data_IF_712510493173
#
_entry.id   IF_712510493173
#
_cell.length_a   1.000
_cell.length_b   1.000
_cell.length_c   1.000
_cell.angle_alpha   90.00
_cell.angle_beta   90.00
_cell.angle_gamma   90.00
#
_symmetry.space_group_name_H-M   'P 1'
#
loop_
_entity.id
_entity.type
_entity.pdbx_description
1 polymer ?
#
# COMPACT_ATOMS: atom_id res chain seq x y z
N UNK A 1 -33.21 -15.20 -13.28
CA UNK A 1 -33.45 -15.29 -14.52
C UNK A 1 -32.85 -13.91 -14.96
N UNK A 2 -32.92 -12.52 -14.51
CA UNK A 2 -32.70 -11.66 -14.73
C UNK A 2 -31.26 -11.35 -13.81
N UNK A 3 -31.01 -11.95 -12.82
CA UNK A 3 -29.78 -11.72 -12.02
C UNK A 3 -28.41 -12.59 -12.70
N UNK A 4 -28.49 -13.59 -13.02
CA UNK A 4 -28.07 -14.43 -13.89
C UNK A 4 -27.58 -14.00 -15.14
N UNK A 5 -28.18 -14.06 -15.91
CA UNK A 5 -27.42 -12.75 -17.16
C UNK A 5 -26.67 -11.95 -16.73
N UNK A 6 -26.97 -10.78 -16.00
CA UNK A 6 -25.83 -9.68 -15.79
C UNK A 6 -24.99 -10.47 -14.64
N UNK A 7 -24.74 -11.09 -13.93
CA UNK A 7 -23.55 -11.73 -13.92
C UNK A 7 -22.80 -12.44 -14.73
N UNK A 8 -23.21 -12.75 -15.50
CA UNK A 8 -22.77 -13.46 -16.81
C UNK A 8 -21.83 -12.49 -17.17
N UNK A 9 -22.58 -11.30 -17.81
CA UNK A 9 -22.28 -10.46 -18.42
C UNK A 9 -21.29 -9.92 -17.64
N UNK A 10 -21.32 -9.22 -16.62
CA UNK A 10 -20.18 -8.47 -15.81
C UNK A 10 -18.58 -9.51 -15.60
N UNK A 11 -18.73 -10.50 -15.46
CA UNK A 11 -17.97 -11.73 -15.33
C UNK A 11 -17.38 -11.73 -16.85
N UNK A 12 -18.03 -11.45 -18.33
CA UNK A 12 -17.62 -11.57 -19.01
C UNK A 12 -16.75 -10.09 -19.44
N UNK A 13 -17.31 -9.21 -19.58
CA UNK A 13 -16.57 -7.55 -19.43
C UNK A 13 -14.97 -7.78 -18.29
N UNK A 14 -15.26 -8.15 -17.20
CA UNK A 14 -13.83 -8.55 -16.16
C UNK A 14 -13.13 -9.32 -16.71
N UNK A 15 -13.52 -10.38 -17.38
CA UNK A 15 -12.60 -11.02 -18.20
C UNK A 15 -11.73 -10.19 -19.13
N UNK A 16 -12.52 -9.55 -20.07
CA UNK A 16 -12.07 -8.95 -21.19
C UNK A 16 -11.51 -7.78 -21.43
N UNK A 17 -11.39 -7.47 -19.86
CA UNK A 17 -10.65 -6.13 -19.48
C UNK A 17 -9.17 -6.65 -19.08
N UNK A 18 -9.40 -7.64 -18.25
CA UNK A 18 -7.92 -7.94 -17.36
C UNK A 18 -7.27 -9.10 -18.02
N UNK A 19 -7.77 -9.95 -18.60
CA UNK A 19 -6.91 -10.95 -19.63
C UNK A 19 -6.02 -10.20 -20.69
N UNK A 20 -6.29 -8.71 -21.27
CA UNK A 20 -5.31 -8.28 -22.01
C UNK A 20 -4.22 -7.93 -21.38
N UNK A 21 -4.70 -7.27 -20.11
CA UNK A 21 -3.50 -6.18 -19.10
C UNK A 21 -2.64 -7.70 -18.65
N UNK A 22 -3.07 -8.61 -18.29
CA UNK A 22 -2.15 -9.90 -18.05
C UNK A 22 -1.08 -10.25 -18.95
N UNK A 23 -2.10 -10.20 -20.36
CA UNK A 23 -0.29 -10.78 -21.59
C UNK A 23 0.11 -9.28 -21.61
N UNK A 24 -0.18 -8.23 -21.85
CA UNK A 24 0.53 -7.20 -21.72
C UNK A 24 1.53 -6.99 -20.86
N UNK A 25 1.49 -7.67 -19.78
CA UNK A 25 2.38 -7.56 -17.90
C UNK A 25 3.35 -8.22 -18.85
N UNK A 26 3.14 -9.27 -18.76
CA UNK A 26 3.68 -10.87 -19.67
C UNK A 26 4.68 -10.49 -20.35
N UNK A 27 4.44 -9.75 -21.41
CA UNK A 27 5.29 -8.76 -22.34
C UNK A 27 6.18 -7.94 -21.81
N UNK A 28 5.37 -6.72 -21.43
CA UNK A 28 6.94 -6.06 -20.52
C UNK A 28 7.67 -6.72 -19.70
N UNK A 29 7.81 -7.94 -19.25
CA UNK A 29 8.30 -8.63 -18.16
C UNK A 29 9.74 -9.39 -18.74
N UNK A 30 9.13 -9.28 -19.87
CA UNK A 30 10.74 -10.60 -20.92
C UNK A 30 10.12 -11.76 -20.91
N UNK A 31 8.98 -12.28 -20.43
CA UNK A 31 8.67 -13.68 -20.00
C UNK A 31 7.87 -14.76 -21.18
N UNK A 32 7.89 -13.73 -22.33
CA UNK A 32 7.60 -15.14 -23.74
C UNK A 32 8.27 -14.86 -24.77
N UNK A 33 8.72 -15.68 -25.22
CA UNK A 33 9.46 -15.83 -26.77
C UNK A 33 8.51 -15.83 -27.80
N UNK A 34 8.45 -15.10 -28.63
CA UNK A 34 7.32 -15.15 -29.93
C UNK A 34 6.26 -16.17 -29.92
N UNK A 35 5.15 -15.62 -29.88
CA UNK A 35 3.83 -15.95 -30.92
C UNK A 35 2.98 -14.87 -31.19
N UNK A 36 2.45 -14.42 -32.63
CA UNK A 36 1.68 -14.01 -32.76
C UNK A 36 0.34 -14.20 -32.41
N UNK A 37 -0.14 -13.53 -31.75
CA UNK A 37 -1.46 -12.98 -30.88
C UNK A 37 -1.57 -11.62 -30.41
N UNK A 38 -0.58 -10.76 -30.43
CA UNK A 38 -1.33 -9.13 -30.13
C UNK A 38 -2.58 -8.29 -30.78
N UNK A 39 -2.59 -8.96 -31.91
CA UNK A 39 -2.90 -8.32 -32.92
C UNK A 39 -4.64 -8.06 -33.28
N UNK A 40 -5.11 -9.40 -32.94
CA UNK A 40 -6.81 -9.42 -32.32
C UNK A 40 -7.33 -9.13 -31.11
N UNK A 41 -6.41 -8.64 -29.86
CA UNK A 41 -6.96 -8.55 -28.77
C UNK A 41 -7.43 -6.97 -28.55
N UNK A 42 -7.02 -6.45 -29.56
CA UNK A 42 -6.44 -4.63 -29.53
C UNK A 42 -7.81 -4.35 -29.90
N UNK A 43 -8.10 -4.46 -31.21
CA UNK A 43 -9.35 -4.21 -31.89
C UNK A 43 -10.64 -4.47 -30.93
N UNK A 44 -10.26 -5.38 -30.24
CA UNK A 44 -11.91 -5.99 -29.57
C UNK A 44 -12.09 -5.10 -28.26
N UNK A 45 -10.65 -4.30 -27.50
CA UNK A 45 -11.01 -3.57 -26.58
C UNK A 45 -11.09 -2.14 -27.14
N UNK A 46 -10.82 -1.46 -28.06
CA UNK A 46 -11.77 -0.53 -29.42
C UNK A 46 -13.21 -0.64 -29.19
N UNK A 47 -13.87 -1.86 -29.80
CA UNK A 47 -15.31 -1.98 -30.13
C UNK A 47 -16.03 -2.29 -29.13
N UNK A 48 -15.54 -2.67 -27.65
CA UNK A 48 -16.62 -2.28 -26.64
C UNK A 48 -16.41 -1.62 -25.55
N UNK A 49 -15.30 -0.66 -25.67
CA UNK A 49 -14.93 0.45 -24.84
C UNK A 49 -16.29 1.95 -24.99
N UNK A 50 -16.84 1.92 -26.12
CA UNK A 50 -17.50 2.73 -26.71
C UNK A 50 -19.36 2.41 -26.68
N UNK A 51 -19.64 2.99 -25.41
CA UNK A 51 -20.96 3.04 -24.86
C UNK A 51 -21.21 3.74 -23.79
N UNK A 52 -20.52 3.56 -22.63
CA UNK A 52 -20.57 5.06 -20.98
C UNK A 52 -18.61 5.11 -20.56
N UNK A 53 -19.08 6.28 -19.97
CA UNK A 53 -18.06 6.90 -19.58
C UNK A 53 -17.39 5.78 -18.35
N UNK A 54 -18.36 5.16 -17.40
CA UNK A 54 -17.93 4.36 -16.50
C UNK A 54 -17.37 3.32 -16.90
N UNK A 55 -18.06 2.51 -17.60
CA UNK A 55 -17.52 1.14 -17.80
C UNK A 55 -16.15 1.34 -18.81
N UNK A 56 -15.39 2.31 -19.51
CA UNK A 56 -14.45 2.35 -19.72
C UNK A 56 -13.51 2.64 -18.71
N UNK A 57 -13.82 3.45 -17.69
CA UNK A 57 -13.33 3.38 -16.28
C UNK A 57 -12.68 2.18 -15.44
N UNK A 58 -14.15 1.63 -15.82
CA UNK A 58 -13.95 0.29 -14.86
C UNK A 58 -13.00 -0.77 -15.72
N UNK A 59 -13.12 -0.62 -16.70
CA UNK A 59 -12.38 -1.53 -17.87
C UNK A 59 -10.85 -1.14 -17.65
N UNK A 60 -10.64 0.36 -18.04
CA UNK A 60 -8.69 0.56 -17.82
C UNK A 60 -8.22 0.33 -16.15
N UNK A 61 -9.34 0.35 -15.14
CA UNK A 61 -9.02 -0.52 -13.67
C UNK A 61 -8.70 -2.04 -13.75
N UNK A 62 -9.33 -2.62 -14.27
CA UNK A 62 -9.22 -3.89 -14.58
C UNK A 62 -7.63 -4.91 -15.58
N UNK A 63 -7.74 -3.86 -16.16
CA UNK A 63 -6.50 -3.84 -17.48
C UNK A 63 -5.46 -3.31 -16.44
N UNK A 64 -5.33 -2.32 -15.53
CA UNK A 64 -4.29 -2.22 -14.70
C UNK A 64 -4.11 -3.06 -13.65
N UNK A 65 -4.83 -3.86 -13.03
CA UNK A 65 -4.96 -4.67 -12.29
C UNK A 65 -4.42 -6.18 -13.10
N UNK A 66 -4.98 -6.33 -13.94
CA UNK A 66 -4.48 -7.08 -15.18
C UNK A 66 -2.77 -7.32 -15.67
N UNK A 67 -2.12 -6.38 -15.68
CA UNK A 67 -0.86 -5.44 -15.98
C UNK A 67 -0.21 -5.76 -14.42
N UNK A 68 -0.57 -5.08 -13.06
CA UNK A 68 -0.25 -5.63 -12.24
C UNK A 68 0.36 -7.16 -11.60
N UNK A 69 -0.75 -7.76 -11.85
CA UNK A 69 -0.68 -9.03 -11.95
C UNK A 69 0.33 -9.79 -12.42
N UNK A 70 0.37 -9.67 -13.41
CA UNK A 70 1.28 -10.56 -14.39
C UNK A 70 2.77 -10.13 -14.08
N UNK A 71 3.19 -8.65 -13.78
CA UNK A 71 4.41 -8.18 -13.28
C UNK A 71 4.34 -8.75 -12.14
N UNK A 72 3.69 -8.53 -11.08
CA UNK A 72 3.93 -9.32 -9.71
C UNK A 72 3.67 -10.47 -9.74
N UNK A 73 3.28 -11.55 -10.79
CA UNK A 73 3.36 -13.13 -11.07
C UNK A 73 4.96 -13.27 -10.86
N UNK A 74 5.85 -12.69 -11.61
CA UNK A 74 7.12 -12.35 -11.80
C UNK A 74 7.61 -12.38 -10.85
N UNK A 75 7.35 -11.37 -10.06
CA UNK A 75 8.35 -11.17 -8.65
C UNK A 75 8.09 -12.35 -7.41
N UNK A 76 7.21 -12.85 -7.60
CA UNK A 76 6.61 -14.13 -6.29
C UNK A 76 7.39 -15.23 -7.14
N UNK A 77 7.73 -15.64 -7.90
CA UNK A 77 7.73 -16.46 -8.57
C UNK A 77 9.27 -16.22 -8.31
N UNK A 78 10.65 -17.48 -8.82
CA UNK A 78 11.84 -17.37 -8.36
C UNK A 78 12.34 -16.40 -10.03
N UNK A 79 11.68 -16.50 -10.80
CA UNK A 79 12.22 -15.04 -11.89
C UNK A 79 12.28 -13.43 -11.02
N UNK A 80 13.80 -13.02 -11.73
CA UNK A 80 14.53 -11.58 -11.29
C UNK A 80 13.21 -10.49 -11.13
N UNK A 81 13.07 -9.55 -10.45
CA UNK A 81 12.39 -8.91 -10.28
C UNK A 81 12.65 -7.87 -11.70
N UNK A 82 11.62 -7.62 -12.09
CA UNK A 82 11.72 -6.35 -13.61
C UNK A 82 12.71 -5.70 -13.32
N UNK A 83 13.58 -5.55 -14.87
CA UNK A 83 14.93 -4.61 -14.70
C UNK A 83 14.49 -3.42 -14.14
N UNK A 84 13.32 -3.01 -15.14
CA UNK A 84 12.88 -1.29 -14.74
C UNK A 84 12.37 -1.32 -13.25
N UNK A 85 11.59 -2.21 -12.48
CA UNK A 85 11.20 -1.73 -11.52
C UNK A 85 12.39 -1.74 -10.08
N UNK A 86 13.26 -2.84 -10.66
CA UNK A 86 14.93 -2.35 -10.04
C UNK A 86 15.71 -1.12 -10.20
N UNK A 87 16.11 -0.63 -11.70
CA UNK A 87 16.52 0.36 -12.11
C UNK A 87 15.45 1.75 -11.29
N UNK A 88 14.14 1.92 -11.22
CA UNK A 88 13.33 2.59 -10.49
C UNK A 88 13.73 2.75 -9.37
N UNK A 89 13.71 1.59 -8.57
CA UNK A 89 14.19 1.35 -7.17
C UNK A 89 15.40 1.89 -6.75
N UNK A 90 16.21 1.72 -7.33
CA UNK A 90 18.01 2.53 -7.22
C UNK A 90 17.89 3.23 -7.50
N UNK A 91 17.04 4.24 -8.65
CA UNK A 91 17.40 5.56 -8.41
C UNK A 91 16.61 5.95 -7.47
N UNK A 92 15.58 6.03 -7.17
CA UNK A 92 14.57 5.85 -5.82
C UNK A 92 15.86 6.17 -4.61
N UNK A 93 16.31 4.87 -4.27
CA UNK A 93 17.61 5.16 -3.12
C UNK A 93 18.84 6.20 -3.16
N UNK A 94 19.10 6.09 -4.47
CA UNK A 94 20.32 6.98 -4.81
C UNK A 94 19.98 8.52 -4.71
N UNK A 95 18.80 9.09 -4.99
CA UNK A 95 18.13 10.38 -4.54
C UNK A 95 17.97 10.58 -3.27
N UNK A 96 17.29 9.36 -2.61
CA UNK A 96 17.14 9.90 -0.91
C UNK A 96 19.09 10.25 -0.27
N UNK A 97 19.70 9.22 -0.55
CA UNK A 97 20.85 8.83 -0.21
C UNK A 97 21.93 10.09 -0.61
N UNK A 98 21.10 11.22 -1.88
CA UNK A 98 21.62 12.26 -1.65
C UNK A 98 21.20 13.24 -1.25
N UNK A 99 20.34 13.41 -0.52
CA UNK A 99 19.52 14.60 0.87
C UNK A 99 21.14 14.33 1.64
N UNK A 100 20.92 16.19 2.13
CA UNK A 100 21.77 16.33 2.79
C UNK A 100 21.15 16.18 4.26
N UNK A 101 20.67 15.21 4.97
CA UNK A 101 20.61 14.98 6.39
C UNK A 101 21.60 15.34 7.24
N UNK A 102 21.37 15.87 8.01
CA UNK A 102 22.64 15.76 9.27
C UNK A 102 22.99 14.86 10.47
N UNK A 103 21.98 14.02 10.55
CA UNK A 103 21.63 12.98 10.63
C UNK A 103 22.14 11.24 10.37
N UNK A 104 23.07 10.53 10.02
CA UNK A 104 23.15 9.46 9.06
C UNK A 104 21.89 8.35 9.39
N UNK A 105 21.39 8.56 10.73
CA UNK A 105 20.42 7.29 10.71
C UNK A 105 18.93 7.98 10.20
N UNK A 106 18.45 9.06 10.45
CA UNK A 106 17.67 9.94 9.43
C UNK A 106 17.94 9.59 8.16
N UNK A 107 18.33 9.88 7.52
CA UNK A 107 18.39 9.13 5.58
C UNK A 107 18.05 7.90 5.52
N UNK A 108 19.23 6.52 6.19
CA UNK A 108 18.83 5.30 6.43
C UNK A 108 17.22 5.44 6.91
N UNK A 109 16.94 5.73 7.79
CA UNK A 109 15.36 5.36 8.10
C UNK A 109 14.06 5.74 7.22
N UNK A 110 14.66 6.89 6.37
CA UNK A 110 13.66 7.48 5.09
C UNK A 110 13.66 6.44 4.28
N UNK A 111 15.14 5.97 3.95
CA UNK A 111 15.06 5.20 2.54
C UNK A 111 14.12 3.59 3.15
N UNK A 112 14.16 3.22 4.00
CA UNK A 112 13.90 2.14 5.00
C UNK A 112 11.89 2.24 4.75
N UNK A 113 11.89 3.15 4.62
CA UNK A 113 10.40 3.50 5.05
C UNK A 113 9.75 4.22 3.52
N UNK A 114 10.76 4.94 3.09
CA UNK A 114 9.97 4.76 1.35
C UNK A 114 10.06 3.87 0.81
N UNK A 115 11.42 2.88 0.68
CA UNK A 115 11.74 1.51 -0.64
C UNK A 115 11.67 0.45 0.00
N UNK A 116 11.79 0.19 1.49
CA UNK A 116 11.58 -0.90 2.17
C UNK A 116 13.27 -1.62 2.62
N UNK A 117 14.19 -0.81 1.62
CA UNK A 117 15.20 -1.34 1.80
C UNK A 117 16.41 -0.45 3.24
N UNK A 118 16.51 -1.88 4.02
CA UNK A 118 17.00 -1.56 5.11
C UNK A 118 18.26 -1.61 5.38
N UNK A 119 18.96 -2.19 4.36
CA UNK A 119 20.88 -2.00 4.41
C UNK A 119 21.81 -1.38 4.99
N UNK A 120 21.26 0.22 4.86
CA UNK A 120 21.78 1.57 5.32
C UNK A 120 21.45 1.39 7.04
N UNK A 121 20.44 1.05 7.44
CA UNK A 121 20.47 0.94 8.79
C UNK A 121 21.06 -0.45 9.74
N UNK A 122 21.57 0.76 11.29
CA UNK A 122 22.69 -0.21 11.76
C UNK A 122 22.32 -1.41 12.72
N UNK A 123 22.89 -2.41 13.23
CA UNK A 123 22.18 -3.38 14.22
C UNK A 123 21.36 -2.86 15.60
N UNK A 124 21.79 -1.53 15.75
CA UNK A 124 21.37 -0.88 17.18
C UNK A 124 20.07 -0.37 16.98
N UNK A 125 20.13 0.09 15.84
CA UNK A 125 18.43 0.81 15.09
C UNK A 125 17.64 -0.46 15.06
N UNK A 126 18.10 -1.53 14.39
CA UNK A 126 17.35 -2.46 14.26
C UNK A 126 16.84 -2.90 15.26
N UNK A 127 17.67 -2.99 16.56
CA UNK A 127 17.26 -3.68 17.68
C UNK A 127 16.13 -2.61 18.55
N UNK A 128 16.57 -1.64 18.47
CA UNK A 128 15.37 -0.45 18.83
C UNK A 128 14.55 -0.34 18.84
N UNK A 129 13.92 -1.37 16.95
CA UNK A 129 12.44 -1.49 16.39
C UNK A 129 12.30 -2.65 16.82
N UNK A 130 13.07 -3.70 16.86
CA UNK A 130 12.78 -4.80 17.62
C UNK A 130 12.29 -4.66 19.07
N UNK A 131 12.96 -4.27 20.02
CA UNK A 131 12.54 -4.09 21.16
C UNK A 131 11.40 -3.07 21.55
N UNK A 132 11.22 -2.78 20.81
CA UNK A 132 10.11 -1.28 21.11
C UNK A 132 8.56 -1.98 20.15
N UNK A 133 9.04 -3.02 19.88
CA UNK A 133 8.02 -3.98 18.75
C UNK A 133 7.31 -2.67 17.93
N UNK A 134 8.09 -2.03 17.38
CA UNK A 134 7.79 -0.94 16.33
C UNK A 134 8.50 -1.58 14.88
N UNK A 135 9.09 -2.82 14.91
CA UNK A 135 9.82 -3.64 13.46
C UNK A 135 8.57 -3.73 12.20
N UNK A 136 7.57 -3.16 12.18
CA UNK A 136 6.66 -3.77 11.36
C UNK A 136 6.17 -1.79 10.61
N UNK A 137 6.96 -1.18 11.44
CA UNK A 137 7.08 0.36 10.76
C UNK A 137 7.62 -0.05 9.81
N UNK A 138 9.36 -0.70 9.98
CA UNK A 138 10.74 -0.74 9.42
C UNK A 138 9.85 -1.73 8.32
N UNK A 139 8.58 -2.14 7.69
CA UNK A 139 8.38 -2.65 6.82
C UNK A 139 6.99 -1.81 5.80
N UNK A 140 7.57 -1.68 4.81
CA UNK A 140 6.33 -1.20 4.07
C UNK A 140 4.87 -1.73 4.39
N UNK A 141 4.23 -1.34 4.74
CA UNK A 141 2.91 -1.49 5.20
C UNK A 141 1.84 -1.60 4.68
N UNK A 142 0.33 -1.60 4.61
CA UNK A 142 -0.76 -0.71 4.32
C UNK A 142 -0.80 0.31 4.50
N UNK A 143 -0.49 1.11 5.85
CA UNK A 143 -0.33 2.54 5.91
C UNK A 143 0.48 2.91 5.63
N UNK A 144 1.93 2.88 5.00
CA UNK A 144 2.71 3.66 4.30
C UNK A 144 1.94 3.80 2.61
N UNK A 145 1.21 3.23 1.72
CA UNK A 145 0.45 2.88 0.91
C UNK A 145 -0.42 3.95 0.84
N UNK A 146 -1.67 3.42 2.07
CA UNK A 146 -2.20 4.72 2.06
C UNK A 146 -2.49 5.59 2.37
N UNK A 147 -1.16 6.16 3.12
CA UNK A 147 -0.71 7.71 3.15
C UNK A 147 -0.69 8.21 1.44
N UNK A 148 0.45 7.34 1.08
CA UNK A 148 0.70 8.10 -0.59
C UNK A 148 -0.17 7.91 -1.53
N UNK A 149 -1.27 7.24 -1.09
CA UNK A 149 -2.89 7.37 -1.87
C UNK A 149 -2.98 8.42 -1.20
N UNK A 150 -3.43 9.07 0.07
CA UNK A 150 -4.46 9.72 0.39
C UNK A 150 -3.67 11.08 -0.24
N UNK A 151 -2.10 11.10 0.00
CA UNK A 151 -1.58 12.63 -0.43
C UNK A 151 -1.69 12.50 -2.05
N UNK A 152 -1.49 11.73 -2.93
CA UNK A 152 -1.87 11.38 -3.78
C UNK A 152 -3.20 11.78 -4.35
N UNK A 153 -4.53 11.23 -4.02
CA UNK A 153 -5.94 11.89 -4.09
C UNK A 153 -6.24 13.58 -3.52
N UNK A 154 -5.51 14.13 -2.69
CA UNK A 154 -5.47 15.32 -2.33
C UNK A 154 -4.66 16.41 -3.40
N UNK A 155 -3.47 15.45 -4.06
CA UNK A 155 -2.70 16.52 -4.47
C UNK A 155 -3.57 16.90 -6.40
N UNK A 156 -4.14 15.50 -6.50
CA UNK A 156 -5.10 15.26 -7.33
C UNK A 156 -6.42 16.47 -7.69
N UNK A 157 -6.45 16.99 -6.50
CA UNK A 157 -8.12 17.75 -5.90
C UNK A 157 -7.99 18.78 -7.37
N UNK A 158 -7.11 19.35 -7.83
CA UNK A 158 -7.14 20.64 -8.52
C UNK A 158 -7.31 20.28 -10.14
N UNK A 159 -7.43 18.97 -10.35
CA UNK A 159 -8.33 18.81 -11.45
C UNK A 159 -9.73 18.90 -12.05
N UNK A 160 -10.25 19.19 -10.81
CA UNK A 160 -11.94 19.52 -10.95
C UNK A 160 -12.48 18.46 -10.16
N UNK A 161 -13.80 19.15 -9.86
CA UNK A 161 -14.80 18.09 -9.30
C UNK A 161 -15.89 17.14 -10.46
N UNK A 162 -15.42 17.67 -11.87
CA UNK A 162 -16.13 17.00 -12.99
C UNK A 162 -16.64 15.67 -12.77
N UNK A 163 -17.43 14.66 -13.37
CA UNK A 163 -17.43 13.39 -13.66
C UNK A 163 -16.23 12.52 -14.12
N UNK A 164 -15.77 13.39 -15.05
CA UNK A 164 -14.48 13.24 -15.53
C UNK A 164 -13.36 13.57 -15.30
N UNK A 165 -12.84 14.56 -14.53
CA UNK A 165 -12.13 14.22 -13.78
C UNK A 165 -11.73 13.80 -12.37
N UNK A 166 -13.18 13.02 -11.71
CA UNK A 166 -13.21 12.31 -10.81
C UNK A 166 -12.53 10.94 -11.41
N UNK A 167 -13.22 10.48 -12.49
CA UNK A 167 -12.54 9.21 -12.78
C UNK A 167 -10.89 9.25 -13.35
N UNK A 168 -10.34 10.81 -13.89
CA UNK A 168 -8.89 10.73 -14.53
C UNK A 168 -8.08 10.43 -12.96
N UNK A 169 -8.84 11.12 -11.70
CA UNK A 169 -8.01 11.03 -10.38
C UNK A 169 -7.81 9.69 -9.68
N UNK A 170 -9.02 9.17 -10.43
CA UNK A 170 -9.01 7.46 -9.90
C UNK A 170 -8.48 6.64 -10.32
N UNK A 171 -8.26 6.92 -11.57
CA UNK A 171 -7.31 6.37 -12.13
C UNK A 171 -5.93 6.65 -12.34
N UNK A 172 -5.13 7.44 -12.16
CA UNK A 172 -3.97 8.36 -11.86
C UNK A 172 -3.44 7.67 -10.56
N UNK A 173 -4.47 7.64 -9.24
CA UNK A 173 -4.14 7.09 -8.10
C UNK A 173 -4.24 5.82 -8.33
N UNK A 174 -4.39 5.12 -9.03
CA UNK A 174 -4.66 3.66 -8.89
C UNK A 174 -3.10 2.93 -9.93
N UNK A 175 -3.26 3.75 -10.82
CA UNK A 175 -1.51 3.79 -11.85
C UNK A 175 -0.46 4.12 -11.03
N UNK A 176 -0.71 5.10 -9.81
CA UNK A 176 0.85 5.11 -9.43
C UNK A 176 0.97 4.12 -8.25
N UNK A 177 -0.25 4.23 -7.31
CA UNK A 177 -0.10 3.19 -6.46
C UNK A 177 0.11 1.69 -6.92
N UNK A 178 -0.10 1.46 -7.91
CA UNK A 178 0.57 -0.15 -8.73
C UNK A 178 2.08 0.05 -8.69
N UNK A 179 2.37 1.10 -9.67
CA UNK A 179 3.77 1.45 -9.82
C UNK A 179 4.96 1.40 -8.59
N UNK A 180 4.09 2.46 -7.87
CA UNK A 180 4.98 2.12 -6.68
C UNK A 180 4.96 0.55 -5.56
N UNK A 181 3.87 -0.02 -5.79
CA UNK A 181 4.13 -1.30 -5.15
C UNK A 181 5.22 -2.25 -5.54
N UNK A 182 4.90 -1.91 -7.35
CA UNK A 182 6.19 -2.62 -8.28
C UNK A 182 7.62 -2.66 -7.95
N UNK A 183 7.53 -1.11 -7.85
CA UNK A 183 9.19 -0.68 -7.42
C UNK A 183 9.72 -1.01 -5.83
N UNK A 184 8.23 -1.08 -4.79
CA UNK A 184 9.10 -1.36 -3.66
C UNK A 184 9.08 -3.00 -3.54
N UNK A 185 8.98 -3.88 -4.70
CA UNK A 185 9.08 -5.90 -4.25
C UNK A 185 7.49 -6.02 -4.45
N UNK A 186 6.73 -5.57 -3.87
CA UNK A 186 5.08 -6.28 -4.07
C UNK A 186 5.14 -7.25 -2.83
N UNK A 187 5.72 -6.72 -1.77
CA UNK A 187 5.12 -7.33 -0.33
C UNK A 187 3.64 -7.93 -0.44
N UNK A 188 3.35 -9.04 -0.15
CA UNK A 188 1.84 -9.31 0.18
C UNK A 188 0.88 -8.21 1.29
N UNK A 189 1.68 -7.60 1.99
CA UNK A 189 0.91 -6.42 2.51
C UNK A 189 0.50 -5.22 2.08
N UNK A 190 1.60 -4.62 0.74
CA UNK A 190 1.09 -3.63 0.14
C UNK A 190 0.46 -4.28 -0.89
N UNK A 191 0.49 -5.30 -1.06
CA UNK A 191 -0.40 -5.99 -2.62
C UNK A 191 -1.86 -5.72 -2.11
N UNK A 192 -2.35 -6.40 -0.76
CA UNK A 192 -3.36 -6.38 -0.15
C UNK A 192 -4.07 -5.35 -0.51
N UNK A 193 -2.97 -3.97 0.23
CA UNK A 193 -3.26 -2.18 0.37
C UNK A 193 -3.56 -1.79 -1.17
N UNK A 194 -3.19 -2.44 -1.88
CA UNK A 194 -3.08 -1.94 -3.73
C UNK A 194 -4.87 -2.29 -3.87
N UNK A 195 -5.07 -3.63 -3.27
CA UNK A 195 -6.26 -4.23 -3.71
C UNK A 195 -7.59 -3.71 -3.38
N UNK A 196 -7.35 -3.02 -2.08
CA UNK A 196 -8.08 -2.45 -1.24
C UNK A 196 -8.79 -0.77 -2.01
N UNK A 197 -7.12 -0.46 -2.14
CA UNK A 197 -7.35 0.95 -3.38
C UNK A 197 -8.05 1.12 -4.42
N UNK A 198 -7.89 -0.46 -5.13
CA UNK A 198 -9.04 -0.86 -6.43
C UNK A 198 -10.01 -0.75 -5.80
N UNK A 199 -10.28 -1.61 -4.83
CA UNK A 199 -11.82 -2.14 -4.51
C UNK A 199 -12.55 -0.59 -4.74
N UNK A 200 -11.88 0.11 -3.86
CA UNK A 200 -12.25 1.76 -3.23
C UNK A 200 -12.92 2.70 -4.30
N UNK A 201 -11.79 2.91 -5.38
CA UNK A 201 -11.85 3.38 -6.50
C UNK A 201 -13.22 3.35 -7.34
N UNK A 202 -12.56 1.55 -7.50
CA UNK A 202 -13.99 0.78 -8.76
C UNK A 202 -15.33 1.00 -7.69
N UNK A 203 -15.40 1.16 -6.56
CA UNK A 203 -16.91 1.25 -5.81
C UNK A 203 -17.21 2.84 -6.22
N UNK A 204 -16.56 3.55 -5.72
CA UNK A 204 -16.55 4.85 -6.12
C UNK A 204 -16.66 5.24 -7.16
N UNK A 205 -16.97 4.74 -8.25
CA UNK A 205 -16.98 4.33 -9.80
C UNK A 205 -18.32 4.48 -10.18
N UNK A 206 -18.71 3.41 -9.68
CA UNK A 206 -20.14 2.75 -9.61
C UNK A 206 -21.15 3.27 -8.87
N UNK A 207 -20.74 4.27 -7.89
CA UNK A 207 -21.31 4.91 -6.99
C UNK A 207 -22.08 3.66 -6.27
N UNK A 208 -21.23 2.06 -5.52
CA UNK A 208 -22.06 1.20 -4.93
C UNK A 208 -20.40 1.52 -3.82
N UNK A 209 -20.94 2.18 -2.46
CA UNK A 209 -19.94 1.75 -1.70
C UNK A 209 -19.59 0.53 -0.91
N UNK A 210 -18.75 -0.01 -0.39
CA UNK A 210 -18.50 -1.64 0.03
C UNK A 210 -18.37 -1.08 1.46
N UNK A 211 -18.74 -2.17 2.25
CA UNK A 211 -18.46 -2.01 3.46
C UNK A 211 -17.19 -2.66 3.93
N UNK A 212 -16.59 -2.24 5.11
CA UNK A 212 -14.75 -2.73 4.79
C UNK A 212 -14.66 -4.24 4.51
N UNK A 213 -15.36 -4.83 5.20
CA UNK A 213 -15.41 -6.74 5.54
C UNK A 213 -15.61 -7.33 4.00
N UNK A 214 -16.62 -6.17 3.39
CA UNK A 214 -16.43 -6.74 1.77
C UNK A 214 -15.41 -6.38 0.82
N UNK A 215 -14.64 -5.64 1.46
CA UNK A 215 -13.24 -5.11 0.77
C UNK A 215 -12.12 -6.27 0.82
N UNK A 216 -12.45 -6.39 2.60
CA UNK A 216 -11.42 -7.24 3.43
C UNK A 216 -11.66 -8.90 2.32
N UNK A 217 -12.78 -9.24 2.64
CA UNK A 217 -13.37 -10.76 1.87
C UNK A 217 -13.19 -10.56 -0.20
N UNK A 218 -13.06 -9.63 -0.53
CA UNK A 218 -12.91 -9.46 -1.92
C UNK A 218 -11.51 -9.34 -2.20
N UNK A 219 -10.37 -8.63 -1.84
CA UNK A 219 -9.17 -8.47 -1.72
C UNK A 219 -8.50 -9.89 -1.68
N UNK A 220 -8.96 -10.70 -0.33
CA UNK A 220 -7.97 -11.78 0.52
C UNK A 220 -8.95 -12.75 -0.97
N UNK A 221 -9.99 -13.16 -1.50
CA UNK A 221 -9.90 -14.09 -2.51
C UNK A 221 -9.44 -13.70 -3.41
N UNK A 222 -9.15 -12.33 -4.47
CA UNK A 222 -8.49 -12.23 -5.60
C UNK A 222 -7.07 -12.24 -5.22
N UNK A 223 -6.46 -11.89 -3.95
CA UNK A 223 -4.98 -12.20 -4.20
C UNK A 223 -4.82 -13.97 -3.68
N UNK A 224 -5.26 -14.57 -2.88
CA UNK A 224 -5.23 -16.08 -3.11
C UNK A 224 -5.45 -16.56 -4.56
N UNK A 225 -6.42 -16.15 -5.39
CA UNK A 225 -6.40 -16.45 -6.88
C UNK A 225 -5.37 -16.14 -7.72
N UNK A 226 -5.00 -15.05 -7.66
CA UNK A 226 -3.45 -14.50 -8.24
C UNK A 226 -2.42 -15.00 -7.66
N UNK A 227 -2.08 -15.76 -6.51
CA UNK A 227 -0.97 -16.18 -6.16
C UNK A 227 -2.03 -17.74 -5.16
N UNK A 228 -2.04 -18.81 -5.07
CA UNK A 228 -2.25 -19.33 -4.35
C UNK A 228 -1.05 -19.96 -3.05
N UNK A 229 0.04 -19.63 -3.33
CA UNK A 229 0.88 -19.78 -2.17
C UNK A 229 1.16 -18.76 -1.12
N UNK A 230 0.09 -17.55 -1.38
CA UNK A 230 0.56 -16.04 -0.76
C UNK A 230 -0.57 -16.93 0.64
N UNK A 231 -1.12 -17.61 1.37
CA UNK A 231 -1.38 -18.14 2.50
C UNK A 231 -0.30 -18.49 3.60
N UNK A 232 0.43 -18.64 2.62
CA UNK A 232 2.28 -19.20 3.01
C UNK A 232 2.99 -18.66 3.79
N UNK A 233 3.05 -17.09 2.99
CA UNK A 233 3.79 -16.13 3.50
C UNK A 233 3.37 -15.60 5.00
N UNK A 234 4.05 -14.93 6.15
CA UNK A 234 3.98 -14.88 6.98
C UNK A 234 2.95 -13.29 7.06
N UNK A 235 3.85 -12.39 6.37
CA UNK A 235 3.51 -11.02 6.13
C UNK A 235 1.98 -11.21 5.75
N UNK A 236 1.69 -12.13 4.57
CA UNK A 236 0.01 -11.98 5.05
C UNK A 236 -0.86 -12.30 5.49
N UNK A 237 -0.50 -13.41 6.08
CA UNK A 237 -1.41 -13.78 7.39
C UNK A 237 -1.51 -12.62 8.60
N UNK A 238 -0.31 -12.45 8.44
CA UNK A 238 -0.22 -11.30 9.82
C UNK A 238 -0.99 -9.85 9.60
N UNK A 239 -0.95 -9.57 8.04
CA UNK A 239 -2.02 -8.51 7.53
C UNK A 239 -3.20 -8.48 7.80
N UNK A 240 -3.77 -9.92 6.77
CA UNK A 240 -5.20 -9.98 6.84
C UNK A 240 -5.93 -10.48 8.04
N UNK A 241 -4.82 -10.95 9.09
CA UNK A 241 -5.04 -11.13 10.49
C UNK A 241 -5.80 -9.61 11.25
N UNK A 242 -4.68 -8.54 10.71
CA UNK A 242 -4.25 -7.62 11.65
C UNK A 242 -5.92 -6.27 11.10
N UNK A 243 -6.24 -7.06 9.91
CA UNK A 243 -7.45 -5.83 9.44
C UNK A 243 -8.73 -6.55 9.79
N UNK A 244 -8.76 -8.00 9.63
CA UNK A 244 -9.89 -8.54 10.40
C UNK A 244 -10.36 -8.10 11.74
N UNK A 245 -9.39 -8.20 12.50
CA UNK A 245 -9.26 -7.25 13.82
C UNK A 245 -9.67 -6.19 13.77
N UNK A 246 -9.59 -5.56 13.35
CA UNK A 246 -10.00 -4.02 12.58
C UNK A 246 -11.20 -4.03 12.65
N UNK A 247 -11.55 -4.65 11.66
CA UNK A 247 -13.23 -4.41 10.95
C UNK A 247 -14.25 -5.26 11.84
N UNK A 248 -13.82 -6.02 12.55
CA UNK A 248 -14.69 -7.00 13.65
C UNK A 248 -14.91 -6.42 15.47
N UNK A 249 -13.36 -5.87 15.77
CA UNK A 249 -12.92 -5.52 17.08
C UNK A 249 -13.21 -3.69 17.15
N UNK A 250 -12.81 -3.14 16.28
CA UNK A 250 -12.32 -1.71 16.63
C UNK A 250 -13.97 -1.02 16.58
N UNK A 251 -15.06 -1.64 15.83
CA UNK A 251 -16.47 -0.69 15.98
C UNK A 251 -16.84 -0.63 17.60
N UNK A 252 -16.96 -1.71 18.24
CA UNK A 252 -17.23 -1.94 19.43
C UNK A 252 -16.61 -1.63 20.15
N UNK A 253 -15.14 -1.48 20.14
CA UNK A 253 -14.22 -0.93 21.24
C UNK A 253 -13.99 0.58 21.18
N UNK A 254 -14.34 0.85 19.87
CA UNK A 254 -14.27 2.27 19.98
C UNK A 254 -15.42 3.21 20.53
N UNK A 255 -16.43 2.74 20.25
CA UNK A 255 -18.04 3.27 20.77
C UNK A 255 -18.01 2.87 22.43
N UNK A 256 -17.27 2.08 23.18
CA UNK A 256 -17.14 2.47 24.66
C UNK A 256 -17.05 3.46 25.12
N UNK A 257 -16.00 4.35 24.77
CA UNK A 257 -15.58 5.63 24.99
C UNK A 257 -16.75 6.52 23.94
N UNK A 258 -17.03 7.80 25.14
CA UNK A 258 -18.45 8.65 24.18
C UNK A 258 -17.95 9.19 22.72
N UNK A 259 -18.71 9.60 22.54
CA UNK A 259 -18.26 9.88 20.70
C UNK A 259 -18.19 11.23 20.99
N UNK A 260 -17.12 12.05 20.70
CA UNK A 260 -16.59 13.57 20.79
C UNK A 260 -15.58 13.50 20.02
N UNK A 261 -15.04 14.99 19.75
CA UNK A 261 -13.71 15.48 18.92
C UNK A 261 -12.28 15.94 20.21
N UNK A 262 -12.99 15.53 20.83
CA UNK A 262 -11.69 15.80 22.43
C UNK A 262 -10.53 14.77 21.47
N UNK A 263 -9.22 15.42 22.55
CA UNK A 263 -7.38 14.77 21.94
C UNK A 263 -7.60 13.54 22.93
N UNK A 264 -8.50 13.33 23.68
CA UNK A 264 -8.93 12.21 24.72
C UNK A 264 -9.38 10.77 23.25
N UNK A 265 -10.49 11.31 22.85
CA UNK A 265 -11.34 10.26 21.84
C UNK A 265 -10.33 9.90 20.67
N UNK A 266 -9.00 10.26 20.25
CA UNK A 266 -8.94 10.73 19.60
C UNK A 266 -7.57 9.25 19.43
N UNK A 267 -7.56 9.34 20.82
CA UNK A 267 -5.75 8.64 21.76
C UNK A 267 -6.78 7.11 21.80
N UNK A 268 -8.34 7.51 22.29
CA UNK A 268 -8.70 6.26 22.62
C UNK A 268 -9.21 5.44 21.06
N UNK A 269 -9.20 5.78 20.03
CA UNK A 269 -9.17 5.59 18.64
C UNK A 269 -8.04 5.17 18.46
N UNK A 270 -6.98 5.48 18.67
CA UNK A 270 -5.73 4.73 18.05
C UNK A 270 -5.27 3.74 19.43
N UNK A 271 -5.76 4.02 20.01
CA UNK A 271 -5.29 2.60 21.05
C UNK A 271 -6.41 1.49 21.14
N UNK A 272 -7.87 1.61 20.34
CA UNK A 272 -9.10 0.63 20.08
C UNK A 272 -8.55 0.15 19.09
N UNK A 273 -7.79 0.82 17.89
CA UNK A 273 -7.47 0.37 16.56
C UNK A 273 -6.22 -0.56 16.76
N UNK A 274 -5.12 -0.34 17.55
CA UNK A 274 -4.42 -1.21 18.14
C UNK A 274 -4.27 -2.42 18.78
N UNK A 275 -5.35 -2.27 19.80
CA UNK A 275 -5.71 -3.46 20.83
C UNK A 275 -6.09 -4.16 19.66
N UNK A 276 -7.42 -3.96 19.16
CA UNK A 276 -8.04 -4.19 17.74
C UNK A 276 -7.27 -5.54 17.30
N UNK A 277 -5.89 -4.52 16.03
CA UNK A 277 -5.21 -5.11 15.62
C UNK A 277 -4.50 -6.79 16.02
N UNK A 278 -4.32 -6.32 17.56
CA UNK A 278 -3.48 -7.16 18.08
C UNK A 278 -3.98 -8.43 18.93
N UNK A 279 -5.41 -8.29 18.97
CA UNK A 279 -6.00 -9.34 19.34
C UNK A 279 -6.05 -10.71 17.89
N UNK A 280 -6.11 -10.55 17.21
CA UNK A 280 -6.32 -11.27 15.95
C UNK A 280 -4.43 -11.47 15.51
N UNK A 281 -3.94 -10.76 15.58
CA UNK A 281 -2.31 -10.45 15.30
C UNK A 281 -1.36 -11.63 16.36
N UNK A 282 -1.32 -11.38 17.42
CA UNK A 282 -0.74 -11.47 18.76
C UNK A 282 -0.63 -13.56 18.35
N UNK A 283 -1.54 -13.97 17.96
CA UNK A 283 -1.40 -15.98 18.31
C UNK A 283 -0.54 -15.70 17.11
N UNK A 284 -0.62 -15.32 15.87
CA UNK A 284 0.08 -15.76 14.82
C UNK A 284 1.66 -15.24 15.32
N UNK A 285 1.58 -13.85 15.01
CA UNK A 285 2.94 -13.38 15.88
C UNK A 285 4.05 -14.08 16.47
N UNK A 286 3.07 -14.57 17.84
CA UNK A 286 4.04 -15.42 18.84
C UNK A 286 4.76 -16.76 18.45
N UNK A 287 3.28 -17.65 17.59
CA UNK A 287 3.69 -18.87 16.53
C UNK A 287 4.99 -18.55 15.85
N UNK A 288 5.03 -17.43 15.04
CA UNK A 288 6.62 -17.08 14.20
C UNK A 288 7.40 -16.45 14.91
N UNK A 289 7.57 -15.81 15.85
CA UNK A 289 8.73 -14.87 16.45
C UNK A 289 8.90 -15.23 17.99
N UNK A 290 7.92 -16.46 18.20
CA UNK A 290 8.49 -16.41 19.66
C UNK A 290 8.63 -15.25 21.02
N UNK A 291 8.11 -14.53 20.36
CA UNK A 291 7.82 -12.61 20.98
C UNK A 291 6.92 -12.07 20.91
N UNK A 292 6.51 -11.33 21.94
CA UNK A 292 5.36 -10.65 22.10
C UNK A 292 5.97 -9.13 22.64
N UNK A 293 5.85 -8.07 21.97
CA UNK A 293 6.24 -7.04 22.29
C UNK A 293 5.26 -5.90 24.05
N UNK A 294 5.57 -6.20 24.18
CA UNK A 294 4.82 -5.76 25.58
C UNK A 294 4.11 -4.30 25.92
N UNK A 295 5.22 -3.93 24.84
CA UNK A 295 5.29 -2.17 24.90
C UNK A 295 4.44 -1.54 23.60
N UNK A 296 3.65 -2.26 23.27
CA UNK A 296 3.35 -2.23 21.46
C UNK A 296 2.11 -1.00 21.82
N UNK A 297 1.11 -0.87 22.63
CA UNK A 297 0.14 0.11 22.85
C UNK A 297 0.87 1.64 22.99
N UNK A 298 1.71 1.42 23.47
CA UNK A 298 2.35 2.72 24.37
C UNK A 298 3.37 3.54 22.60
N UNK A 299 4.20 2.38 22.13
CA UNK A 299 4.63 2.77 21.30
C UNK A 299 3.75 2.63 20.11
N UNK A 300 3.04 2.13 19.71
CA UNK A 300 1.75 2.68 19.06
C UNK A 300 0.93 3.91 18.97
N UNK A 301 0.79 4.31 20.24
CA UNK A 301 0.28 5.42 20.58
C UNK A 301 1.11 6.18 20.29
N UNK A 302 2.39 6.58 20.32
CA UNK A 302 3.59 7.70 20.10
C UNK A 302 3.52 7.31 18.81
N UNK A 303 4.02 6.32 18.32
CA UNK A 303 5.24 6.29 16.91
C UNK A 303 3.73 6.75 15.70
N UNK A 304 2.93 6.00 15.84
CA UNK A 304 1.86 5.95 14.35
C UNK A 304 1.43 7.70 14.46
N UNK A 305 1.04 8.67 15.23
CA UNK A 305 0.86 9.86 15.13
C UNK A 305 2.38 10.55 14.43
N UNK A 306 3.51 10.56 14.76
CA UNK A 306 4.66 10.60 14.04
C UNK A 306 4.74 10.46 12.79
N UNK A 307 4.85 8.83 12.88
CA UNK A 307 4.72 8.20 11.30
C UNK A 307 3.77 9.08 10.04
N UNK A 308 2.41 9.46 10.61
CA UNK A 308 1.48 10.66 9.96
C UNK A 308 1.97 12.08 9.51
N UNK A 309 2.95 12.16 10.21
CA UNK A 309 3.53 13.41 9.97
C UNK A 309 4.99 13.31 8.93
N UNK A 310 6.02 12.16 9.21
CA UNK A 310 7.30 12.13 8.69
C UNK A 310 7.08 11.24 7.57
N UNK A 311 6.09 10.78 7.04
CA UNK A 311 6.02 10.00 5.96
C UNK A 311 5.50 10.95 4.87
N UNK A 312 4.34 11.75 4.83
CA UNK A 312 4.52 13.02 4.22
C UNK A 312 5.49 13.74 3.74
N UNK A 313 6.28 14.49 5.05
CA UNK A 313 7.51 15.23 5.05
C UNK A 313 8.25 14.81 3.94
N UNK A 314 8.82 13.24 4.45
CA UNK A 314 10.11 12.19 3.61
C UNK A 314 9.57 12.26 2.09
N UNK A 315 7.98 11.90 1.75
CA UNK A 315 7.85 11.72 0.38
C UNK A 315 7.98 13.15 -0.41
N UNK A 316 7.60 14.16 0.21
CA UNK A 316 7.92 15.59 -0.14
C UNK A 316 9.23 15.97 -0.21
N UNK A 317 10.11 15.66 0.61
CA UNK A 317 11.75 16.10 0.42
C UNK A 317 12.29 15.54 -0.71
N UNK A 318 11.91 13.99 -0.46
CA UNK A 318 12.36 13.24 -1.87
C UNK A 318 12.36 13.54 -3.15
N UNK A 319 10.46 14.02 -2.94
CA UNK A 319 10.12 14.83 -4.46
C UNK A 319 11.10 16.23 -4.92
N UNK A 320 11.23 16.96 -4.16
CA UNK A 320 11.75 18.09 -4.35
C UNK A 320 13.05 17.75 -4.54
N UNK A 321 13.84 16.78 -3.70
CA UNK A 321 15.71 16.17 -3.99
C UNK A 321 15.12 15.85 -5.90
N UNK A 322 14.96 15.02 -6.28
CA UNK A 322 14.49 14.64 -7.43
C UNK A 322 14.40 15.93 -8.65
N UNK A 323 13.63 16.68 -8.16
CA UNK A 323 14.06 18.24 -8.93
C UNK A 323 15.85 18.84 -8.75
N UNK A 324 15.97 18.63 -8.07
CA UNK A 324 17.29 19.16 -7.88
C UNK A 324 17.30 20.31 -6.57
N UNK A 325 15.91 20.48 -6.39
CA UNK A 325 15.75 21.72 -5.03
C UNK A 325 15.48 20.70 -3.74
N UNK A 326 16.73 21.14 -2.98
CA UNK A 326 16.92 20.75 -1.69
C UNK A 326 16.44 21.88 -0.46
N UNK A 327 14.87 22.12 -0.33
CA UNK A 327 14.57 23.17 0.75
C UNK A 327 15.22 22.79 1.90
N UNK A 328 15.99 23.39 2.86
CA UNK A 328 16.58 23.04 4.05
C UNK A 328 15.31 22.81 5.20
N UNK A 329 14.51 24.01 5.19
CA UNK A 329 13.65 23.88 5.96
C UNK A 329 12.39 22.26 6.00
N UNK A 330 12.32 21.93 4.62
CA UNK A 330 12.24 20.93 4.30
C UNK A 330 12.78 19.50 4.80
N UNK A 331 14.06 19.44 4.78
CA UNK A 331 15.16 18.72 5.25
C UNK A 331 15.06 18.68 6.58
N UNK A 332 15.22 19.43 7.65
CA UNK A 332 15.57 19.87 8.66
C UNK A 332 13.78 19.24 9.59
N UNK A 333 12.53 19.85 8.86
CA UNK A 333 11.37 18.84 9.24
C UNK A 333 11.51 17.56 9.25
N UNK A 334 11.66 16.84 8.71
CA UNK A 334 11.64 15.40 7.89
C UNK A 334 12.55 14.98 8.75
N UNK A 335 14.02 15.82 9.22
CA UNK A 335 14.95 14.81 9.82
C UNK A 335 14.48 15.43 11.65
N UNK A 336 14.05 16.36 11.96
CA UNK A 336 13.48 16.03 13.39
C UNK A 336 11.77 15.09 13.40
N UNK A 337 11.48 14.98 12.51
CA UNK A 337 10.32 13.61 12.57
C UNK A 337 10.92 12.43 12.79
N UNK A 338 12.12 11.78 12.16
CA UNK A 338 12.86 10.87 12.12
C UNK A 338 13.49 10.96 13.60
N UNK A 339 14.24 11.89 14.56
CA UNK A 339 14.80 12.36 15.67
C UNK A 339 13.97 11.79 16.22
N UNK A 340 12.34 12.42 16.61
CA UNK A 340 11.49 11.95 17.39
C UNK A 340 10.97 10.40 17.63
N UNK A 341 10.80 10.32 16.16
CA UNK A 341 10.31 8.55 15.99
C UNK A 341 11.76 7.96 16.74
N UNK A 342 13.17 7.87 16.58
CA UNK A 342 13.83 7.26 17.16
C UNK A 342 14.02 7.62 18.85
N UNK A 343 13.84 8.58 19.29
CA UNK A 343 14.04 9.26 20.58
C UNK A 343 13.01 8.16 21.25
N UNK A 344 11.77 8.72 21.06
CA UNK A 344 10.25 7.63 21.48
C UNK A 344 11.04 6.33 21.37
N UNK A 345 11.49 5.51 20.15
CA UNK A 345 11.20 4.29 20.59
C UNK A 345 12.59 3.81 21.31
N UNK A 346 13.79 4.34 21.30
CA UNK A 346 14.79 4.10 22.50
C UNK A 346 14.29 4.32 23.71
N UNK A 347 13.67 5.15 23.97
CA UNK A 347 12.99 5.32 25.73
C UNK A 347 12.36 4.09 25.88
N UNK A 348 10.93 3.52 24.89
CA UNK A 348 10.47 2.27 25.03
C UNK A 348 11.21 1.37 24.85
N UNK A 349 12.10 1.41 24.14
CA UNK A 349 13.20 -0.08 24.21
C UNK A 349 14.44 -0.14 24.88
N UNK A 350 13.99 0.62 26.15
CA UNK A 350 14.65 0.69 27.76
C UNK A 350 14.05 0.72 29.04
N UNK A 351 12.50 0.45 28.73
CA UNK A 351 11.02 -0.15 29.66
C UNK A 351 11.62 -1.61 29.82
#
# INVERSE_FOLDING_TARGET
MKSDSFAAQAMGFAALCFIPGILAGRLMAGAVPTLSAPAAALPAFAGLALRRKKELALGLMLFSAGLFSAIRGNICCPAPTPAFARECCSRLCACIDSIPFGDCRSGALVKAMLTGDRSSLDSETLGIFRKSGASHLLALSGLHLGMIYMLLSKLLLPLGMSPASRIARSLTAVAASAFYVLVTGASPSLVRAFLFILIREASAILHRPQPPLHCLCTALLLQCVLNPAAPGDAGFRLSYLAVAGICLIHPGLSALYPSGKGPLKKMWDLASLSISCQCFTALEAWRLFRSFPAYFLITNLMALPIMTLLMPAAIATTAFAATGHCPSILVSCCEACCRMLLTVLEVVSAL
#
